data_IF_908745730117
#
_entry.id   IF_908745730117
#
_cell.length_a   1.000
_cell.length_b   1.000
_cell.length_c   1.000
_cell.angle_alpha   90.00
_cell.angle_beta   90.00
_cell.angle_gamma   90.00
#
_symmetry.space_group_name_H-M   'P 1'
#
loop_
_entity.id
_entity.type
_entity.pdbx_description
1 polymer ?
#
# COMPACT_ATOMS: atom_id res chain seq x y z
N UNK A 1 -56.38 -7.33 29.03
CA UNK A 1 -54.86 -6.94 29.39
C UNK A 1 -53.61 -6.97 28.11
N UNK A 2 -53.15 -6.38 27.85
CA UNK A 2 -52.42 -5.99 26.46
C UNK A 2 -51.20 -5.90 27.24
N UNK A 3 -50.27 -7.02 26.83
CA UNK A 3 -48.93 -7.08 26.88
C UNK A 3 -48.31 -6.59 25.73
N UNK A 4 -47.69 -5.56 26.02
CA UNK A 4 -46.22 -5.18 24.96
C UNK A 4 -45.32 -5.27 25.13
N UNK A 5 -45.00 -6.35 24.38
CA UNK A 5 -43.42 -7.02 24.66
C UNK A 5 -42.95 -6.26 23.76
N UNK A 6 -41.82 -5.26 24.28
CA UNK A 6 -40.87 -4.65 24.12
C UNK A 6 -39.87 -5.05 23.13
N UNK A 7 -39.22 -4.94 21.98
CA UNK A 7 -38.16 -5.70 21.52
C UNK A 7 -36.79 -4.57 21.70
N UNK A 8 -36.18 -4.53 21.78
CA UNK A 8 -34.92 -4.49 22.42
C UNK A 8 -34.00 -5.00 21.72
N UNK A 9 -33.96 -3.18 20.62
CA UNK A 9 -33.23 -3.74 19.79
C UNK A 9 -31.81 -3.17 19.97
N UNK A 10 -30.57 -4.16 20.05
CA UNK A 10 -29.44 -4.34 20.24
C UNK A 10 -28.72 -4.06 19.37
N UNK A 11 -28.18 -2.51 19.28
CA UNK A 11 -27.48 -2.15 17.74
C UNK A 11 -26.02 -1.95 18.59
N UNK A 12 -25.18 -3.09 19.09
CA UNK A 12 -23.88 -3.17 19.02
C UNK A 12 -23.33 -3.10 17.79
N UNK A 13 -23.29 -2.07 17.07
CA UNK A 13 -22.51 -2.27 15.41
C UNK A 13 -21.06 -1.90 16.29
N UNK A 14 -20.37 -2.71 16.92
CA UNK A 14 -19.27 -2.79 17.20
C UNK A 14 -18.57 -2.92 15.97
N UNK A 15 -18.30 -2.10 14.43
CA UNK A 15 -17.48 -1.87 13.51
C UNK A 15 -15.91 -2.20 14.85
N UNK A 16 -15.58 -3.05 15.05
CA UNK A 16 -14.17 -3.47 14.99
C UNK A 16 -13.63 -3.14 13.70
N UNK A 17 -12.54 -2.49 13.44
CA UNK A 17 -11.71 -2.26 12.27
C UNK A 17 -11.13 -3.72 11.92
N UNK A 18 -11.85 -4.55 11.27
CA UNK A 18 -11.32 -5.99 10.58
C UNK A 18 -10.21 -5.74 10.68
N UNK A 19 -8.44 -6.42 11.22
CA UNK A 19 -7.33 -6.38 10.23
C UNK A 19 -7.15 -6.80 9.03
N UNK A 20 -6.10 -5.72 8.70
CA UNK A 20 -6.24 -6.01 7.20
C UNK A 20 -5.07 -7.56 7.21
N UNK A 21 -5.99 -8.72 6.50
CA UNK A 21 -4.81 -10.14 6.30
C UNK A 21 -5.03 -9.92 4.71
N UNK A 22 -4.08 -10.62 4.73
CA UNK A 22 -3.96 -11.56 3.48
C UNK A 22 -5.03 -12.76 3.21
N UNK A 23 -5.55 -12.45 1.86
CA UNK A 23 -6.66 -12.81 1.26
C UNK A 23 -7.57 -11.75 1.26
N UNK A 24 -7.77 -10.78 2.00
CA UNK A 24 -8.87 -9.71 2.38
C UNK A 24 -8.79 -8.60 0.97
N UNK A 25 -9.62 -7.75 0.46
CA UNK A 25 -9.75 -6.83 -0.69
C UNK A 25 -9.10 -5.58 -0.11
N UNK A 26 -7.75 -5.13 -0.76
CA UNK A 26 -7.29 -3.67 -0.68
C UNK A 26 -8.50 -2.79 -0.25
N UNK A 27 -8.09 -1.88 0.37
CA UNK A 27 -9.06 -0.92 0.55
C UNK A 27 -8.40 0.29 -0.46
N UNK A 28 -9.42 0.87 -0.43
CA UNK A 28 -8.76 2.19 -2.08
C UNK A 28 -8.22 3.26 -0.94
N UNK A 29 -7.37 4.00 -1.67
CA UNK A 29 -6.24 4.66 -1.18
C UNK A 29 -6.44 5.61 -2.09
N UNK A 30 -6.75 7.11 -1.58
CA UNK A 30 -7.06 8.39 -2.74
C UNK A 30 -6.52 9.29 -1.87
N UNK A 31 -5.19 9.78 -2.67
CA UNK A 31 -4.31 10.46 -1.59
C UNK A 31 -4.03 11.44 -2.93
N UNK A 32 -3.15 12.65 -2.52
CA UNK A 32 -2.31 13.36 -3.55
C UNK A 32 -0.96 12.99 -3.64
N UNK A 33 -0.40 12.98 -5.05
CA UNK A 33 0.56 13.33 -5.11
C UNK A 33 1.54 14.58 -4.90
N UNK A 34 3.15 14.87 -4.99
CA UNK A 34 3.92 15.54 -4.45
C UNK A 34 3.77 16.70 -5.63
N UNK A 35 2.95 17.22 -6.85
CA UNK A 35 2.10 17.68 -7.65
C UNK A 35 0.95 18.00 -7.64
N UNK A 36 0.31 17.55 -6.58
CA UNK A 36 -0.98 17.87 -5.87
C UNK A 36 -2.08 17.38 -6.42
N UNK A 37 -1.73 16.22 -7.69
CA UNK A 37 -2.67 15.28 -8.97
C UNK A 37 -3.45 14.34 -7.55
N UNK A 38 -4.64 14.46 -7.33
CA UNK A 38 -5.36 12.80 -6.95
C UNK A 38 -4.70 11.99 -7.82
N UNK A 39 -4.62 11.10 -6.51
CA UNK A 39 -4.10 9.26 -6.83
C UNK A 39 -4.93 8.35 -6.48
N UNK A 40 -4.88 7.26 -6.81
CA UNK A 40 -6.15 6.68 -6.48
C UNK A 40 -5.68 4.86 -6.57
N UNK A 41 -5.15 3.75 -5.60
CA UNK A 41 -5.00 2.42 -6.15
C UNK A 41 -6.05 1.70 -6.74
N UNK A 42 -7.21 2.14 -6.93
CA UNK A 42 -7.96 1.28 -7.82
C UNK A 42 -7.99 1.58 -9.12
N UNK A 43 -6.76 2.96 -9.48
CA UNK A 43 -6.82 2.92 -10.98
C UNK A 43 -5.63 2.00 -11.58
N UNK A 44 -5.21 1.17 -10.29
CA UNK A 44 -4.17 0.19 -11.02
C UNK A 44 -4.73 -1.28 -10.95
N UNK A 45 -5.95 -1.17 -10.69
CA UNK A 45 -6.72 -2.48 -11.21
C UNK A 45 -6.38 -3.26 -12.45
N UNK A 46 -6.07 -4.77 -12.32
CA UNK A 46 -5.62 -5.57 -13.11
C UNK A 46 -4.01 -5.75 -12.84
N UNK A 47 -3.44 -4.96 -12.36
CA UNK A 47 -1.71 -5.13 -12.61
C UNK A 47 -1.61 -5.29 -10.60
N UNK A 48 -0.32 -6.51 -10.55
CA UNK A 48 0.26 -6.67 -9.18
C UNK A 48 0.75 -5.07 -8.83
N UNK A 49 0.16 -5.47 -7.06
CA UNK A 49 0.76 -3.62 -6.99
C UNK A 49 1.75 -3.91 -5.38
N UNK A 50 2.34 -3.22 -5.58
CA UNK A 50 2.97 -3.31 -4.28
C UNK A 50 2.94 -1.79 -3.45
N UNK A 51 2.03 -1.61 -2.03
CA UNK A 51 1.83 -0.76 -1.66
C UNK A 51 2.76 -0.72 -0.58
N UNK A 52 3.91 0.45 -0.43
CA UNK A 52 4.56 0.44 0.55
C UNK A 52 4.68 1.76 1.01
N UNK A 53 4.17 1.75 2.71
CA UNK A 53 4.36 2.61 3.43
C UNK A 53 6.34 2.85 4.23
N UNK A 54 6.03 4.16 4.19
CA UNK A 54 7.57 4.92 3.92
C UNK A 54 7.53 6.18 4.80
N UNK A 55 8.81 6.79 4.98
CA UNK A 55 9.08 8.20 5.21
C UNK A 55 10.06 8.51 4.80
N UNK A 56 10.60 9.94 4.51
CA UNK A 56 12.01 10.52 4.03
C UNK A 56 13.08 10.20 5.57
N UNK A 57 11.82 10.11 6.73
CA UNK A 57 12.61 10.10 7.93
C UNK A 57 12.62 8.86 8.40
N UNK A 58 12.53 7.97 7.70
CA UNK A 58 12.43 6.34 8.01
C UNK A 58 14.46 5.98 7.82
N UNK A 59 14.69 5.63 8.73
CA UNK A 59 15.75 5.16 8.55
C UNK A 59 15.67 3.81 7.51
N UNK A 60 15.31 2.52 8.26
CA UNK A 60 15.37 1.71 7.69
C UNK A 60 14.19 1.49 6.37
N UNK A 61 13.18 2.21 6.36
CA UNK A 61 12.89 2.54 5.23
C UNK A 61 13.79 3.20 3.71
N UNK A 62 14.52 4.07 4.21
CA UNK A 62 15.30 4.17 3.30
C UNK A 62 16.37 3.18 3.04
N UNK A 63 17.24 2.48 4.26
CA UNK A 63 17.98 1.14 4.01
C UNK A 63 17.32 0.02 2.97
N UNK A 64 15.43 0.21 3.13
CA UNK A 64 15.21 -0.69 2.16
C UNK A 64 14.95 -0.47 0.62
N UNK A 65 14.83 0.84 0.85
CA UNK A 65 14.39 1.38 -0.75
C UNK A 65 15.25 0.73 -1.94
N UNK A 66 16.55 0.48 -1.90
CA UNK A 66 17.86 0.12 -2.68
C UNK A 66 16.83 -1.21 -3.51
N UNK A 67 16.11 -2.46 -2.58
CA UNK A 67 15.88 -3.51 -2.93
C UNK A 67 14.54 -3.46 -4.02
N UNK A 68 14.00 -2.18 -3.22
CA UNK A 68 11.98 -1.84 -3.70
C UNK A 68 12.46 -1.47 -5.33
N UNK A 69 13.49 -0.54 -5.69
CA UNK A 69 13.77 -0.33 -6.88
C UNK A 69 14.77 -1.28 -7.52
N UNK A 70 15.19 -2.04 -7.12
CA UNK A 70 15.61 -3.10 -7.71
C UNK A 70 14.74 -4.27 -8.27
N UNK A 71 13.65 -4.31 -7.61
CA UNK A 71 12.22 -4.98 -7.43
C UNK A 71 11.56 -4.11 -9.08
N UNK A 72 11.40 -2.87 -8.90
CA UNK A 72 10.85 -2.24 -9.81
C UNK A 72 11.57 -2.00 -11.16
N UNK A 73 12.64 -2.02 -10.92
CA UNK A 73 13.20 -2.18 -12.08
C UNK A 73 13.19 -3.79 -13.46
N UNK A 74 13.43 -5.11 -12.19
CA UNK A 74 13.30 -6.29 -12.94
C UNK A 74 11.51 -6.40 -13.22
N UNK A 75 10.91 -6.05 -12.02
CA UNK A 75 9.45 -6.85 -12.52
C UNK A 75 8.25 -5.36 -13.20
N UNK A 76 9.13 -4.64 -13.83
CA UNK A 76 7.99 -3.36 -14.26
C UNK A 76 7.43 -4.05 -16.03
N UNK A 77 8.33 -4.31 -16.30
CA UNK A 77 8.40 -4.86 -17.57
C UNK A 77 8.33 -6.43 -17.77
N UNK A 78 8.45 -7.32 -16.58
CA UNK A 78 7.73 -8.28 -16.70
C UNK A 78 5.92 -8.78 -17.17
N UNK A 79 6.08 -9.97 -17.97
CA UNK A 79 4.66 -10.67 -18.32
C UNK A 79 4.34 -11.44 -17.18
N UNK A 80 3.07 -11.10 -16.72
CA UNK A 80 2.34 -11.48 -15.68
C UNK A 80 1.47 -12.59 -16.31
N UNK A 81 1.29 -13.86 -15.43
CA UNK A 81 0.40 -15.06 -15.16
C UNK A 81 -0.98 -14.58 -15.43
N UNK A 82 -1.52 -13.38 -14.40
CA UNK A 82 -2.72 -13.08 -14.40
C UNK A 82 -3.01 -11.96 -13.88
N UNK A 83 -1.80 -10.75 -14.40
CA UNK A 83 -1.84 -9.17 -14.58
C UNK A 83 -1.38 -8.55 -15.23
N UNK A 84 -1.58 -7.25 -15.67
CA UNK A 84 -1.22 -6.71 -16.75
C UNK A 84 0.12 -6.03 -17.06
N UNK A 85 1.08 -6.50 -15.53
CA UNK A 85 2.11 -5.89 -15.08
C UNK A 85 2.14 -5.63 -13.10
N UNK A 86 3.12 -5.01 -13.42
CA UNK A 86 3.77 -4.63 -11.93
C UNK A 86 3.76 -3.24 -11.62
N UNK A 87 3.24 -2.93 -10.60
CA UNK A 87 3.10 -1.19 -10.18
C UNK A 87 3.87 -1.06 -8.65
N UNK A 88 4.24 -0.01 -7.83
CA UNK A 88 4.12 0.56 -6.88
C UNK A 88 3.59 1.57 -6.40
N UNK A 89 2.63 1.45 -5.55
CA UNK A 89 2.06 2.65 -5.06
C UNK A 89 2.85 3.11 -3.79
N UNK A 90 3.38 4.02 -3.43
CA UNK A 90 3.89 4.50 -2.60
C UNK A 90 3.27 5.37 -1.50
N UNK A 91 2.79 5.21 -0.55
CA UNK A 91 2.45 6.26 0.88
C UNK A 91 3.36 6.51 1.59
N UNK A 92 3.50 7.60 1.57
CA UNK A 92 4.83 8.67 2.44
C UNK A 92 3.65 9.00 3.75
N UNK A 93 4.50 8.58 4.94
CA UNK A 93 4.02 9.34 6.48
C UNK A 93 4.84 10.68 6.70
N UNK A 94 5.43 11.29 5.63
CA UNK A 94 6.40 12.67 5.71
C UNK A 94 5.08 13.60 6.52
N UNK A 95 6.14 14.57 7.18
CA UNK A 95 4.92 15.80 7.56
C UNK A 95 5.57 17.46 6.69
N UNK A 96 6.57 17.04 6.19
CA UNK A 96 7.11 18.08 5.06
C UNK A 96 7.34 17.17 3.45
N UNK A 97 6.39 18.28 2.17
CA UNK A 97 6.31 17.79 1.15
C UNK A 97 7.75 17.93 0.70
N UNK A 98 8.86 18.82 1.25
CA UNK A 98 9.57 19.05 0.16
C UNK A 98 10.74 17.97 0.78
N UNK A 99 11.32 17.36 1.99
CA UNK A 99 11.90 16.09 2.51
C UNK A 99 11.44 15.26 1.87
N UNK A 100 9.73 14.78 1.50
CA UNK A 100 9.37 13.88 0.80
C UNK A 100 9.41 13.69 -0.74
N UNK A 101 9.93 15.04 -1.27
CA UNK A 101 9.78 14.73 -2.93
C UNK A 101 11.65 14.69 -2.90
N UNK A 102 12.65 15.17 -2.17
CA UNK A 102 13.75 15.19 -1.71
C UNK A 102 14.46 13.67 -1.39
N UNK A 103 13.61 13.24 -0.99
CA UNK A 103 14.45 11.40 -0.37
C UNK A 103 13.32 10.72 -1.98
N UNK A 104 12.42 10.72 -2.16
CA UNK A 104 12.18 10.46 -3.66
C UNK A 104 13.11 10.25 -4.71
N UNK A 105 13.31 11.59 -5.14
CA UNK A 105 15.04 11.84 -5.68
C UNK A 105 16.15 11.43 -5.39
N UNK A 106 16.28 11.53 -3.85
CA UNK A 106 17.82 11.10 -3.48
C UNK A 106 17.57 9.28 -3.52
N UNK A 107 16.51 8.60 -3.28
CA UNK A 107 16.62 7.25 -3.49
C UNK A 107 16.28 6.71 -4.54
N UNK A 108 16.35 7.34 -5.61
CA UNK A 108 15.79 6.77 -7.08
C UNK A 108 14.56 6.41 -7.09
N UNK A 109 13.37 6.47 -6.53
CA UNK A 109 12.21 5.80 -6.51
C UNK A 109 11.59 6.54 -8.02
N UNK A 110 11.38 6.09 -8.74
CA UNK A 110 11.32 6.50 -10.11
C UNK A 110 9.84 5.90 -10.46
N UNK A 111 8.93 4.75 -9.74
CA UNK A 111 7.42 5.01 -10.52
C UNK A 111 6.82 6.19 -10.26
N UNK A 112 5.59 5.84 -10.74
CA UNK A 112 4.81 7.51 -10.96
C UNK A 112 3.67 7.65 -9.67
N UNK A 113 3.59 6.39 -8.56
CA UNK A 113 2.55 6.50 -7.46
C UNK A 113 2.82 7.08 -6.52
N UNK A 114 3.07 7.92 -6.14
CA UNK A 114 3.30 8.73 -4.78
C UNK A 114 3.05 9.39 -4.21
N UNK A 115 2.22 9.39 -3.33
CA UNK A 115 1.36 10.24 -2.40
C UNK A 115 1.41 10.15 -1.20
N UNK A 116 0.70 11.43 -0.52
CA UNK A 116 0.84 11.64 1.26
C UNK A 116 -0.19 12.72 1.62
N UNK A 117 -0.71 12.53 2.63
CA UNK A 117 -1.77 13.51 3.21
C UNK A 117 -0.74 14.33 4.37
N UNK A 118 0.43 14.08 4.08
CA UNK A 118 1.60 15.10 5.22
C UNK A 118 0.96 15.34 6.37
N UNK A 119 0.18 14.35 7.17
CA UNK A 119 -0.30 14.21 8.40
C UNK A 119 0.88 13.02 9.22
N UNK A 120 1.76 12.72 9.10
CA UNK A 120 2.98 12.04 9.37
C UNK A 120 1.87 10.34 10.19
N UNK A 121 1.97 10.05 11.45
CA UNK A 121 1.50 8.74 11.96
C UNK A 121 0.11 9.32 12.17
N UNK A 122 -0.81 10.64 11.96
CA UNK A 122 -1.90 11.22 11.40
C UNK A 122 -2.61 10.37 9.74
N UNK A 123 -2.19 9.53 9.52
CA UNK A 123 -2.10 9.02 7.77
C UNK A 123 -3.28 8.63 8.04
N UNK A 124 -4.49 9.11 7.21
CA UNK A 124 -5.95 8.29 7.54
C UNK A 124 -5.11 6.53 6.33
N UNK A 125 -4.76 6.69 5.27
CA UNK A 125 -4.38 5.87 4.92
C UNK A 125 -2.93 5.05 5.79
N UNK A 126 -2.51 4.98 6.36
CA UNK A 126 -1.70 4.24 7.94
C UNK A 126 -3.15 3.56 8.60
N UNK A 127 -4.04 4.11 9.01
CA UNK A 127 -4.62 3.89 10.02
C UNK A 127 -5.29 2.83 9.27
N UNK A 128 -6.21 3.18 7.86
CA UNK A 128 -7.38 2.51 7.45
C UNK A 128 -6.01 0.66 7.13
N UNK A 129 -5.00 0.65 6.34
CA UNK A 129 -4.14 0.14 6.63
C UNK A 129 -3.50 -1.25 8.07
N UNK A 130 -3.95 -0.60 9.16
CA UNK A 130 -3.56 -0.71 10.66
C UNK A 130 -1.56 -0.52 10.76
N UNK A 131 -1.08 0.49 9.78
CA UNK A 131 0.43 0.80 10.00
C UNK A 131 0.57 1.38 10.88
N UNK A 132 1.42 0.65 11.94
CA UNK A 132 1.84 1.11 13.21
C UNK A 132 3.60 1.13 13.41
N UNK A 133 4.42 0.86 12.20
CA UNK A 133 5.67 0.26 12.51
C UNK A 133 5.95 0.79 10.32
N UNK A 134 7.10 1.28 10.53
CA UNK A 134 7.31 1.62 8.83
C UNK A 134 8.92 1.23 8.85
N UNK A 135 9.45 0.16 7.55
CA UNK A 135 8.52 0.21 6.50
C UNK A 135 7.71 -1.22 6.66
N UNK A 136 6.53 -0.86 5.63
CA UNK A 136 5.30 -1.78 5.86
C UNK A 136 4.70 -1.91 4.49
N UNK A 137 4.49 -2.86 4.20
CA UNK A 137 3.81 -3.22 2.98
C UNK A 137 2.75 -4.43 2.55
N UNK A 138 2.46 -4.18 1.40
CA UNK A 138 1.08 -5.19 0.87
C UNK A 138 1.09 -5.43 -0.49
N UNK A 139 1.10 -6.45 -0.96
CA UNK A 139 1.61 -7.30 -2.28
C UNK A 139 -0.09 -7.44 -2.33
N UNK A 140 -0.32 -6.80 -3.74
CA UNK A 140 -1.83 -6.68 -4.14
C UNK A 140 -2.20 -7.54 -5.30
N UNK A 141 -2.98 -8.82 -5.56
CA UNK A 141 -3.05 -8.93 -6.81
C UNK A 141 -3.81 -8.42 -8.09
N UNK A 142 -3.78 -8.84 -9.54
CA UNK A 142 -4.95 -8.09 -10.36
C UNK A 142 -6.38 -8.16 -9.89
N UNK A 143 -6.96 -8.52 -9.06
CA UNK A 143 -8.54 -8.27 -8.22
C UNK A 143 -8.26 -7.64 -7.17
N UNK A 144 -7.00 -7.18 -7.11
CA UNK A 144 -7.49 -6.46 -5.65
C UNK A 144 -7.41 -6.83 -4.26
N UNK A 145 -7.03 -8.52 -4.04
CA UNK A 145 -6.50 -9.53 -3.02
C UNK A 145 -5.18 -9.19 -2.69
N UNK A 146 -4.90 -9.03 -1.18
CA UNK A 146 -3.27 -9.09 -0.69
C UNK A 146 -3.38 -10.04 -0.72
N UNK A 147 -1.80 -10.81 -0.81
CA UNK A 147 -1.66 -12.12 -1.70
C UNK A 147 -0.49 -12.08 -0.93
N UNK A 148 0.50 -11.05 -0.21
CA UNK A 148 1.68 -10.87 1.05
C UNK A 148 1.68 -9.69 1.26
N UNK A 149 2.46 -10.01 2.55
CA UNK A 149 2.75 -8.80 3.82
C UNK A 149 4.40 -8.46 4.13
N UNK A 150 4.79 -6.92 4.38
CA UNK A 150 6.39 -7.13 4.59
C UNK A 150 7.25 -7.75 4.25
N UNK A 151 7.08 -7.62 3.03
CA UNK A 151 8.26 -8.67 2.29
C UNK A 151 9.43 -7.45 2.04
N UNK A 152 10.92 -8.56 2.51
CA UNK A 152 12.19 -7.41 2.88
C UNK A 152 12.74 -8.37 2.12
N UNK A 153 13.87 -7.18 1.27
CA UNK A 153 15.67 -7.63 0.50
C UNK A 153 14.21 -8.62 -0.70
N UNK A 154 15.13 -9.87 -1.02
CA UNK A 154 14.84 -10.82 -1.49
C UNK A 154 13.57 -11.50 -1.41
N UNK A 155 12.65 -11.15 -0.06
CA UNK A 155 11.65 -12.11 -0.56
C UNK A 155 10.58 -11.63 -1.19
N UNK A 156 10.60 -9.71 -1.90
CA UNK A 156 9.82 -9.10 -2.50
C UNK A 156 10.02 -10.22 -4.08
N UNK A 157 11.05 -9.94 -4.58
CA UNK A 157 11.50 -10.46 -5.51
C UNK A 157 11.10 -12.28 -5.83
N UNK A 158 11.32 -13.13 -4.55
CA UNK A 158 10.77 -14.25 -4.93
C UNK A 158 9.21 -14.48 -4.97
N UNK A 159 8.31 -13.55 -4.15
CA UNK A 159 7.07 -13.72 -4.27
C UNK A 159 6.78 -13.00 -5.62
N UNK A 160 7.05 -12.24 -6.03
CA UNK A 160 7.06 -11.70 -7.23
C UNK A 160 7.05 -12.94 -8.68
N UNK A 161 8.17 -13.61 -7.98
CA UNK A 161 8.92 -14.44 -9.25
C UNK A 161 8.07 -15.90 -9.39
N UNK A 162 6.69 -16.00 -8.17
CA UNK A 162 5.43 -17.19 -8.72
C UNK A 162 4.63 -16.14 -9.56
N UNK A 163 4.32 -15.13 -9.91
CA UNK A 163 3.32 -14.57 -10.64
C UNK A 163 3.59 -14.16 -12.04
N UNK A 164 5.17 -14.19 -12.15
CA UNK A 164 5.73 -13.85 -13.76
C UNK A 164 5.01 -15.10 -14.62
N UNK A 165 4.96 -14.68 -15.85
CA UNK A 165 5.08 -15.98 -16.92
C UNK A 165 6.77 -15.79 -17.63
N UNK A 166 7.16 -14.50 -17.77
CA UNK A 166 8.78 -14.14 -18.04
C UNK A 166 8.75 -12.51 -17.72
N UNK A 167 9.94 -12.56 -17.40
CA UNK A 167 11.10 -11.08 -17.73
C UNK A 167 11.46 -10.40 -18.51
#
# INVERSE_FOLDING_TARGET
LLLFSSFEVNSSNDLEAAAINIGDKAPDIVLESPDGKVMKLSDLKGQMVLIDFWASWCGPCRRENPNVVRAYNKYSKAKFKNAKGFEIFSVSLDGSKNAWKAAIEADGLVWKYHVSDLKKWNSAAAALYEVRSIPASFLVNAEGIIVAKNLRGNQLDLELDKHIKSL
#
